data_IF_866954342940
#
_entry.id   IF_866954342940
#
_cell.length_a   1.000
_cell.length_b   1.000
_cell.length_c   1.000
_cell.angle_alpha   90.00
_cell.angle_beta   90.00
_cell.angle_gamma   90.00
#
_symmetry.space_group_name_H-M   'P 1'
#
loop_
_entity.id
_entity.type
_entity.pdbx_description
1 polymer ?
#
# COMPACT_ATOMS: atom_id res chain seq x y z
N UNK A 1 -61.90 68.96 13.96
CA UNK A 1 -62.95 68.48 13.27
C UNK A 1 -61.45 68.71 12.07
N UNK A 2 -60.62 67.32 11.84
CA UNK A 2 -60.37 66.18 11.85
C UNK A 2 -60.92 65.57 10.54
N UNK A 3 -59.64 65.67 9.82
CA UNK A 3 -58.80 64.37 9.89
C UNK A 3 -57.65 64.82 8.39
N UNK A 4 -56.17 64.97 8.64
CA UNK A 4 -55.59 64.83 7.25
C UNK A 4 -54.71 63.63 7.48
N UNK A 5 -54.89 63.16 6.17
CA UNK A 5 -54.01 62.06 5.60
C UNK A 5 -52.56 62.04 6.24
N UNK A 6 -52.36 61.08 6.32
CA UNK A 6 -50.44 60.61 7.16
C UNK A 6 -49.76 58.99 6.34
N UNK A 7 -49.18 59.33 5.51
CA UNK A 7 -48.10 59.01 4.69
C UNK A 7 -47.22 58.37 6.19
N UNK A 8 -47.41 57.06 6.06
CA UNK A 8 -45.94 56.57 7.09
C UNK A 8 -45.15 54.87 6.39
N UNK A 9 -43.94 55.64 5.85
CA UNK A 9 -42.92 55.24 5.46
C UNK A 9 -41.67 54.69 7.13
N UNK A 10 -41.55 53.49 6.62
CA UNK A 10 -40.14 52.81 7.63
C UNK A 10 -40.31 52.10 8.47
N UNK A 11 -39.48 51.32 8.67
CA UNK A 11 -38.89 50.34 9.72
C UNK A 11 -39.59 49.19 10.40
N UNK A 12 -39.41 47.81 9.33
CA UNK A 12 -39.38 46.76 10.33
C UNK A 12 -37.94 45.64 9.57
N UNK A 13 -37.11 46.15 9.02
CA UNK A 13 -36.03 44.89 8.57
C UNK A 13 -35.20 45.02 9.80
N UNK A 14 -35.27 43.98 11.18
CA UNK A 14 -34.07 44.21 11.67
C UNK A 14 -34.58 42.93 12.36
N UNK A 15 -33.86 42.17 12.68
CA UNK A 15 -34.25 40.47 13.53
C UNK A 15 -34.07 39.31 12.84
N UNK A 16 -33.38 39.16 12.75
CA UNK A 16 -32.91 37.68 11.86
C UNK A 16 -31.23 37.10 11.65
N UNK A 17 -30.44 38.36 12.48
CA UNK A 17 -28.71 38.05 12.44
C UNK A 17 -28.72 36.31 13.45
N UNK A 18 -28.77 35.35 12.78
CA UNK A 18 -28.06 34.41 12.99
C UNK A 18 -26.49 34.18 13.34
N UNK A 19 -26.67 34.25 14.61
CA UNK A 19 -25.09 34.04 15.47
C UNK A 19 -23.88 33.42 14.39
N UNK A 20 -22.78 33.96 14.43
CA UNK A 20 -21.91 33.01 13.64
C UNK A 20 -21.53 31.28 14.34
N UNK A 21 -21.58 30.32 13.85
CA UNK A 21 -21.33 29.28 14.57
C UNK A 21 -19.32 29.30 14.69
N UNK A 22 -19.51 28.15 15.80
CA UNK A 22 -17.56 28.39 16.32
C UNK A 22 -17.34 27.54 15.32
N UNK A 23 -16.23 27.42 14.70
CA UNK A 23 -15.40 26.97 13.63
C UNK A 23 -15.13 25.60 14.33
N UNK A 24 -15.30 24.20 13.84
CA UNK A 24 -14.80 23.19 14.29
C UNK A 24 -14.16 22.78 13.78
N UNK A 25 -12.57 22.74 14.48
CA UNK A 25 -11.59 22.29 13.97
C UNK A 25 -11.47 20.37 13.98
N UNK A 26 -11.99 20.12 12.74
CA UNK A 26 -11.28 18.56 12.63
C UNK A 26 -9.72 18.46 12.16
N UNK A 27 -9.60 17.96 13.37
CA UNK A 27 -8.19 17.43 13.39
C UNK A 27 -8.16 16.22 12.70
N UNK A 28 -7.62 15.88 11.45
CA UNK A 28 -7.56 14.92 10.82
C UNK A 28 -6.54 13.99 11.96
N UNK A 29 -7.14 12.67 11.45
CA UNK A 29 -6.94 11.55 13.04
C UNK A 29 -5.39 10.89 12.05
N UNK A 30 -4.07 11.25 12.90
CA UNK A 30 -2.81 10.53 12.53
C UNK A 30 -2.53 8.93 12.25
N UNK A 31 -3.12 8.86 10.92
CA UNK A 31 -2.61 7.55 10.48
C UNK A 31 -1.14 6.86 10.35
N UNK A 32 -1.03 5.93 11.18
CA UNK A 32 0.01 5.03 11.09
C UNK A 32 0.94 5.20 12.14
N UNK A 33 0.63 6.00 13.44
CA UNK A 33 1.51 6.14 14.47
C UNK A 33 1.54 5.06 15.36
N UNK A 34 1.34 4.18 15.58
CA UNK A 34 1.54 2.46 16.07
C UNK A 34 2.16 1.77 15.73
N UNK A 35 3.42 1.21 16.24
CA UNK A 35 3.93 0.00 15.57
C UNK A 35 3.68 -1.34 16.40
N UNK A 36 2.36 -1.57 15.33
CA UNK A 36 2.00 -2.85 15.57
C UNK A 36 1.47 -3.47 14.29
N UNK A 37 1.64 -4.97 13.87
CA UNK A 37 1.19 -5.80 12.70
C UNK A 37 -0.32 -6.34 13.06
N UNK A 38 -1.03 -5.96 11.88
CA UNK A 38 -2.64 -6.10 12.20
C UNK A 38 -2.48 -6.98 10.48
N UNK A 39 -3.43 -7.99 11.29
CA UNK A 39 -3.86 -9.45 9.72
C UNK A 39 -5.03 -9.36 9.64
N UNK A 40 -5.35 -9.00 8.27
CA UNK A 40 -7.05 -9.44 7.24
C UNK A 40 -6.76 -10.40 6.69
N UNK A 41 -8.29 -10.91 6.84
CA UNK A 41 -8.46 -11.90 5.94
C UNK A 41 -9.56 -11.60 4.95
N UNK A 42 -9.60 -12.44 3.94
CA UNK A 42 -10.73 -12.24 2.73
C UNK A 42 -12.24 -12.42 3.16
N UNK A 43 -13.36 -11.41 3.38
CA UNK A 43 -14.68 -11.54 3.68
C UNK A 43 -15.45 -11.50 2.63
N UNK A 44 -16.38 -12.34 2.78
CA UNK A 44 -18.19 -12.55 1.62
C UNK A 44 -17.89 -11.80 0.86
N UNK A 45 -18.00 -11.47 -0.64
CA UNK A 45 -17.66 -10.43 -1.90
C UNK A 45 -18.98 -9.91 -1.70
N UNK A 46 -18.34 -8.74 -1.90
CA UNK A 46 -20.02 -7.63 -2.39
C UNK A 46 -20.63 -7.39 -3.10
N UNK A 47 -19.28 -7.36 -4.15
CA UNK A 47 -19.63 -7.90 -5.45
C UNK A 47 -18.61 -8.86 -6.51
N UNK A 48 -19.11 -8.93 -7.47
CA UNK A 48 -18.09 -10.05 -8.79
C UNK A 48 -16.56 -9.27 -9.01
N UNK A 49 -16.47 -7.99 -8.57
CA UNK A 49 -15.60 -6.99 -9.14
C UNK A 49 -14.61 -6.67 -7.81
N UNK A 50 -14.93 -6.61 -6.98
CA UNK A 50 -13.87 -6.30 -5.51
C UNK A 50 -13.88 -7.18 -4.13
N UNK A 51 -12.66 -7.15 -3.80
CA UNK A 51 -12.17 -7.88 -2.48
C UNK A 51 -12.15 -7.49 -1.42
N UNK A 52 -12.93 -7.98 -0.59
CA UNK A 52 -13.33 -7.40 0.97
C UNK A 52 -12.82 -7.86 1.79
N UNK A 53 -12.16 -6.98 3.30
CA UNK A 53 -11.04 -7.30 3.72
C UNK A 53 -11.67 -6.94 5.17
N UNK A 54 -11.46 -8.31 5.86
CA UNK A 54 -12.10 -8.43 7.43
C UNK A 54 -10.63 -8.77 8.23
N UNK A 55 -10.81 -7.96 9.65
CA UNK A 55 -9.71 -8.15 10.26
C UNK A 55 -10.26 -9.40 11.71
N UNK A 56 -11.39 -9.92 11.17
CA UNK A 56 -11.80 -11.13 12.30
C UNK A 56 -12.32 -12.16 11.19
N UNK A 57 -12.75 -13.26 11.40
CA UNK A 57 -13.16 -14.87 11.14
C UNK A 57 -14.81 -14.17 11.44
N UNK A 58 -15.27 -14.41 10.31
CA UNK A 58 -16.49 -13.55 10.25
C UNK A 58 -17.37 -13.59 11.36
N UNK A 59 -17.93 -12.17 11.86
CA UNK A 59 -19.28 -12.14 11.71
C UNK A 59 -19.15 -10.45 12.11
N UNK A 60 -19.63 -9.54 11.12
CA UNK A 60 -20.20 -7.98 11.40
C UNK A 60 -19.55 -6.98 12.06
N UNK A 61 -18.69 -6.04 11.40
CA UNK A 61 -17.90 -5.32 12.07
C UNK A 61 -18.35 -3.92 11.98
N UNK A 62 -18.83 -2.79 12.78
CA UNK A 62 -19.93 -1.62 12.27
C UNK A 62 -18.60 -0.70 11.86
N UNK A 63 -19.12 0.60 11.26
CA UNK A 63 -18.39 1.70 11.02
C UNK A 63 -17.34 2.31 11.68
N UNK A 64 -17.25 1.91 13.03
CA UNK A 64 -16.19 2.72 14.04
C UNK A 64 -15.23 1.50 14.14
N UNK A 65 -15.05 0.49 13.33
CA UNK A 65 -13.87 -0.09 12.69
C UNK A 65 -12.93 0.71 11.68
N UNK A 66 -13.45 1.22 10.75
CA UNK A 66 -12.82 2.20 9.71
C UNK A 66 -12.15 2.94 10.57
N UNK A 67 -12.46 3.53 11.36
CA UNK A 67 -11.61 4.62 11.95
C UNK A 67 -10.46 4.08 13.03
N UNK A 68 -10.43 3.07 13.72
CA UNK A 68 -9.05 1.82 14.12
C UNK A 68 -8.35 1.56 13.14
N UNK A 69 -8.43 1.14 11.90
CA UNK A 69 -7.06 0.75 11.10
C UNK A 69 -6.59 2.09 10.36
N UNK A 70 -6.88 3.20 10.23
CA UNK A 70 -6.67 3.89 9.57
C UNK A 70 -5.06 4.25 10.64
N UNK A 71 -5.15 4.20 11.53
CA UNK A 71 -3.98 4.27 13.01
C UNK A 71 -2.74 3.21 12.57
N UNK A 72 -2.66 2.36 11.61
CA UNK A 72 -1.63 1.49 10.84
C UNK A 72 -0.34 2.24 10.54
N UNK A 73 0.87 2.10 10.31
CA UNK A 73 2.14 2.35 9.43
C UNK A 73 1.93 1.07 8.44
N UNK A 74 1.47 -0.12 8.12
CA UNK A 74 2.13 -1.25 7.14
C UNK A 74 0.34 -1.71 7.67
N UNK A 75 -0.38 -1.84 6.15
CA UNK A 75 -1.12 -2.89 6.27
C UNK A 75 -1.33 -3.68 5.59
N UNK A 76 -1.12 -4.93 5.89
CA UNK A 76 -0.95 -6.31 5.16
C UNK A 76 -2.51 -7.27 4.86
N UNK A 77 -2.33 -7.29 3.49
CA UNK A 77 -4.32 -7.44 2.74
C UNK A 77 -4.03 -9.44 2.30
N UNK A 78 -4.45 -10.16 2.94
CA UNK A 78 -4.05 -11.65 3.07
C UNK A 78 -5.37 -12.41 1.96
N UNK A 79 -5.37 -12.58 0.87
CA UNK A 79 -6.13 -13.30 -0.01
C UNK A 79 -6.25 -14.81 -0.30
N UNK A 80 -7.37 -15.47 -0.59
CA UNK A 80 -7.81 -17.16 -0.26
C UNK A 80 -6.39 -17.22 -1.92
N UNK A 81 -5.31 -18.16 -1.74
CA UNK A 81 -5.40 -18.73 -3.43
C UNK A 81 -6.43 -20.00 -4.31
N UNK A 82 -7.32 -18.93 -4.55
CA UNK A 82 -8.29 -19.72 -5.76
C UNK A 82 -8.14 -20.52 -6.95
N UNK A 83 -6.24 -20.70 -7.12
CA UNK A 83 -5.80 -21.58 -7.89
C UNK A 83 -4.82 -22.51 -7.39
N UNK A 84 -4.81 -22.31 -6.33
CA UNK A 84 -4.25 -23.88 -5.85
C UNK A 84 -4.90 -24.93 -5.38
N UNK A 85 -4.75 -25.91 -6.32
CA UNK A 85 -5.82 -27.26 -5.79
C UNK A 85 -4.96 -27.56 -4.30
N UNK A 86 -5.88 -28.26 -3.18
CA UNK A 86 -5.32 -28.31 -1.89
C UNK A 86 -5.46 -29.50 -1.45
N UNK A 87 -4.86 -29.91 -1.13
CA UNK A 87 -4.72 -31.44 -0.21
C UNK A 87 -4.93 -31.36 1.23
N UNK A 88 -6.53 -31.82 1.09
CA UNK A 88 -7.55 -31.07 2.38
C UNK A 88 -8.25 -30.33 2.51
N UNK A 89 -8.31 -29.40 1.48
CA UNK A 89 -9.35 -28.45 0.99
C UNK A 89 -9.43 -27.25 2.05
N UNK A 90 -8.38 -27.16 2.27
CA UNK A 90 -7.55 -25.82 3.44
C UNK A 90 -6.62 -24.72 2.17
N UNK A 91 -7.90 -23.68 1.62
CA UNK A 91 -7.11 -23.02 0.92
C UNK A 91 -6.14 -22.17 1.94
N UNK A 92 -4.48 -22.06 1.17
CA UNK A 92 -3.71 -21.11 1.41
C UNK A 92 -4.20 -19.58 1.63
N UNK A 93 -3.68 -19.24 2.78
CA UNK A 93 -4.29 -17.73 2.13
C UNK A 93 -2.32 -16.75 2.99
N UNK A 94 -2.11 -16.12 1.17
CA UNK A 94 -1.03 -15.64 1.13
C UNK A 94 -1.22 -14.36 0.98
N UNK A 95 -0.24 -13.25 1.08
CA UNK A 95 -0.40 -11.74 1.22
C UNK A 95 -0.81 -11.56 -0.66
N UNK A 96 -1.93 -10.24 -0.46
CA UNK A 96 -1.87 -10.11 -2.08
C UNK A 96 -1.53 -8.94 -2.49
N UNK A 97 -1.43 -8.36 -1.28
CA UNK A 97 -1.03 -6.57 -1.57
C UNK A 97 -0.84 -6.14 0.15
N UNK A 98 0.25 -4.88 -0.40
CA UNK A 98 0.31 -4.31 1.21
C UNK A 98 -0.31 -2.44 0.99
N UNK A 99 -0.05 -1.70 1.60
CA UNK A 99 -0.05 -0.71 2.19
C UNK A 99 0.60 0.09 2.94
N UNK A 100 1.54 0.87 2.93
CA UNK A 100 2.29 1.68 3.79
C UNK A 100 1.52 3.14 3.74
N UNK A 101 1.31 3.62 5.19
CA UNK A 101 0.60 4.94 5.23
C UNK A 101 1.56 5.60 5.94
N UNK A 102 2.63 5.44 6.53
CA UNK A 102 3.35 5.88 7.37
C UNK A 102 4.33 6.94 6.23
N UNK A 103 3.88 8.11 6.64
CA UNK A 103 4.64 9.10 6.04
C UNK A 103 5.85 9.46 5.80
N UNK A 104 6.57 8.72 7.46
CA UNK A 104 8.09 8.51 7.68
C UNK A 104 8.47 7.16 6.71
N UNK A 105 7.84 6.63 6.66
CA UNK A 105 8.39 5.31 6.09
C UNK A 105 8.92 6.10 4.57
N UNK A 106 7.02 6.41 3.51
CA UNK A 106 7.36 7.21 2.48
C UNK A 106 7.96 8.06 2.01
N UNK A 107 8.36 8.30 3.17
CA UNK A 107 9.36 9.67 2.62
C UNK A 107 10.85 9.48 2.39
N UNK A 108 11.19 8.22 3.21
CA UNK A 108 12.18 7.77 3.36
C UNK A 108 12.44 6.38 2.10
N UNK A 109 11.44 6.12 1.60
CA UNK A 109 11.90 5.08 0.60
C UNK A 109 11.39 5.57 -0.61
N UNK A 110 10.51 6.95 -0.61
CA UNK A 110 10.48 7.16 -1.99
C UNK A 110 12.11 7.64 -2.97
N UNK A 111 13.02 8.16 -2.28
CA UNK A 111 14.16 8.35 -3.50
C UNK A 111 14.59 7.44 -4.10
N UNK A 112 14.76 6.02 -3.26
CA UNK A 112 14.78 4.54 -3.20
C UNK A 112 14.06 4.29 -4.67
N UNK A 113 12.95 3.88 -4.50
CA UNK A 113 12.02 3.80 -5.42
C UNK A 113 12.14 4.62 -6.76
N UNK A 114 11.80 5.81 -6.57
CA UNK A 114 12.01 6.18 -7.87
C UNK A 114 13.16 6.27 -8.87
N UNK A 115 14.57 5.98 -7.70
CA UNK A 115 15.52 5.67 -8.57
C UNK A 115 15.99 4.41 -9.69
N UNK A 116 14.88 3.54 -8.79
CA UNK A 116 15.01 1.99 -9.20
C UNK A 116 14.00 2.09 -10.30
N UNK A 117 13.27 3.39 -10.92
CA UNK A 117 12.33 3.43 -11.67
C UNK A 117 11.07 2.28 -11.53
N UNK A 118 10.70 2.12 -9.75
CA UNK A 118 9.88 1.24 -9.81
C UNK A 118 8.51 2.17 -9.27
N UNK A 119 8.60 3.26 -9.39
CA UNK A 119 7.19 4.40 -9.73
C UNK A 119 6.76 4.32 -10.38
N UNK A 120 5.48 3.43 -10.36
CA UNK A 120 4.83 3.23 -12.19
C UNK A 120 3.31 4.23 -11.65
N UNK A 121 3.31 4.88 -10.35
CA UNK A 121 2.35 5.89 -10.26
C UNK A 121 3.11 6.77 -8.69
N UNK A 122 2.70 8.39 -8.60
CA UNK A 122 3.40 8.95 -7.58
C UNK A 122 2.99 9.04 -6.52
N UNK A 123 3.77 8.78 -5.82
CA UNK A 123 3.40 8.57 -4.43
C UNK A 123 2.23 8.92 -3.87
N UNK A 124 1.24 8.12 -4.00
CA UNK A 124 -0.41 8.26 -3.47
C UNK A 124 -0.30 9.74 -2.07
N UNK A 125 -0.48 10.96 -2.26
CA UNK A 125 -0.22 11.43 -1.15
C UNK A 125 -0.22 10.94 0.17
N UNK A 126 -1.41 9.70 -0.03
CA UNK A 126 -1.21 9.69 2.03
C UNK A 126 -0.92 8.36 1.69
N UNK A 127 -1.11 7.12 0.80
CA UNK A 127 -0.39 5.91 0.69
C UNK A 127 -0.03 4.93 -0.82
N UNK A 128 1.15 4.45 -0.12
CA UNK A 128 1.87 3.20 -1.05
C UNK A 128 0.81 2.07 -0.98
N UNK A 129 0.31 1.81 -2.24
CA UNK A 129 0.16 0.15 -2.12
C UNK A 129 0.79 -0.80 -3.10
N UNK A 130 1.47 -1.81 -2.76
CA UNK A 130 2.53 -2.54 -3.38
C UNK A 130 1.85 -3.84 -3.73
N UNK A 131 2.22 -4.65 -4.68
CA UNK A 131 0.44 -5.72 -5.14
C UNK A 131 2.01 -7.04 -5.22
N UNK A 132 1.55 -8.36 -4.88
CA UNK A 132 2.44 -9.41 -5.18
C UNK A 132 2.98 -9.26 -6.23
N UNK A 133 4.37 -10.28 -6.90
CA UNK A 133 5.06 -10.31 -5.92
C UNK A 133 5.69 -9.62 -5.06
N UNK A 134 5.54 -7.80 -4.90
CA UNK A 134 6.25 -7.21 -4.14
C UNK A 134 7.56 -6.66 -4.88
N UNK A 135 7.80 -6.30 -5.88
CA UNK A 135 8.70 -6.92 -6.96
C UNK A 135 9.72 -5.48 -6.34
N UNK A 136 9.17 -4.40 -6.13
CA UNK A 136 9.55 -3.14 -5.59
C UNK A 136 10.03 -2.96 -4.86
N UNK A 137 9.11 -3.83 -3.64
CA UNK A 137 10.53 -4.21 -2.24
C UNK A 137 10.97 -5.20 -2.40
N UNK A 138 11.35 -5.92 -3.16
CA UNK A 138 12.61 -6.85 -3.05
C UNK A 138 13.81 -6.73 -3.64
N UNK A 139 13.68 -5.13 -4.88
CA UNK A 139 15.07 -4.79 -5.18
C UNK A 139 15.11 -3.93 -4.46
N UNK A 140 14.70 -3.38 -4.35
CA UNK A 140 14.49 -1.77 -2.93
C UNK A 140 15.47 -2.50 -1.44
N UNK A 141 15.10 -3.89 -1.02
CA UNK A 141 15.58 -4.74 -0.04
C UNK A 141 16.97 -4.14 0.70
N UNK A 142 17.82 -4.22 -0.03
CA UNK A 142 19.22 -3.77 0.03
C UNK A 142 19.55 -2.29 0.51
N UNK A 143 19.03 -1.60 -0.50
CA UNK A 143 19.10 0.08 0.05
C UNK A 143 18.23 0.55 1.43
N UNK A 144 17.07 0.01 1.22
CA UNK A 144 16.23 0.16 2.54
C UNK A 144 16.77 -0.38 3.55
N UNK A 145 17.42 -1.57 3.88
CA UNK A 145 17.99 -1.95 5.01
C UNK A 145 19.78 -0.82 5.54
N UNK A 146 19.76 -0.56 4.59
CA UNK A 146 21.20 0.62 4.18
C UNK A 146 20.44 1.57 5.15
N UNK A 147 19.51 2.00 4.29
CA UNK A 147 19.29 2.98 5.07
C UNK A 147 18.54 3.14 6.64
N UNK A 148 17.62 1.78 7.14
CA UNK A 148 17.87 1.71 8.59
C UNK A 148 19.08 1.72 9.19
N UNK A 149 20.25 0.93 8.56
CA UNK A 149 21.41 0.87 9.50
C UNK A 149 21.58 2.72 9.92
N UNK A 150 22.04 3.53 8.30
CA UNK A 150 22.71 4.81 8.73
C UNK A 150 21.56 5.63 9.63
N UNK A 151 20.20 5.68 9.98
CA UNK A 151 19.73 6.15 10.71
C UNK A 151 20.55 5.82 12.51
N UNK A 152 20.21 7.02 13.00
CA UNK A 152 20.47 7.21 14.52
C UNK A 152 19.87 6.52 15.46
N UNK A 153 20.12 5.46 16.59
CA UNK A 153 19.82 4.96 17.26
C UNK A 153 18.37 5.54 18.58
N UNK A 154 17.42 4.79 18.17
CA UNK A 154 16.35 5.12 18.63
C UNK A 154 15.63 6.16 18.01
N UNK A 155 15.55 6.91 16.86
CA UNK A 155 15.24 7.86 15.67
C UNK A 155 13.97 6.83 15.57
N UNK A 156 12.29 8.43 15.44
CA UNK A 156 11.73 7.61 14.74
C UNK A 156 11.64 6.82 13.77
N UNK A 157 12.33 7.40 12.83
CA UNK A 157 12.60 7.07 11.48
C UNK A 157 13.48 5.19 11.57
N UNK A 158 13.96 5.35 12.34
CA UNK A 158 14.48 4.20 12.23
C UNK A 158 13.68 2.88 13.22
N UNK A 159 12.58 3.53 13.68
CA UNK A 159 11.70 2.60 14.52
C UNK A 159 10.81 2.22 13.14
N UNK A 160 10.40 2.68 12.66
CA UNK A 160 9.35 3.29 11.31
C UNK A 160 9.81 1.65 10.14
N UNK A 161 11.14 2.48 9.94
CA UNK A 161 12.35 1.38 9.20
C UNK A 161 12.26 -0.03 9.20
N UNK A 162 12.66 -0.11 11.01
CA UNK A 162 12.49 -1.22 11.17
C UNK A 162 11.50 -2.00 11.33
N UNK A 163 10.88 -1.58 11.26
CA UNK A 163 8.80 -2.03 11.08
C UNK A 163 9.25 -2.65 9.46
N UNK A 164 9.38 -2.06 8.78
CA UNK A 164 9.43 -2.05 6.99
C UNK A 164 9.98 -3.05 7.01
N UNK A 165 11.42 -3.21 7.48
CA UNK A 165 12.37 -4.26 7.40
C UNK A 165 12.03 -6.09 7.67
N UNK A 166 11.62 -5.94 8.77
CA UNK A 166 10.86 -7.20 9.43
C UNK A 166 9.75 -7.18 8.08
N UNK A 167 8.85 -7.02 8.04
CA UNK A 167 8.01 -7.11 7.24
C UNK A 167 8.35 -7.45 5.74
N UNK A 168 8.91 -6.96 5.55
CA UNK A 168 9.95 -7.53 4.06
C UNK A 168 10.46 -8.95 4.11
N UNK A 169 11.13 -9.27 5.83
CA UNK A 169 11.94 -10.72 5.36
C UNK A 169 10.82 -11.32 6.06
N UNK A 170 9.77 -11.06 6.07
CA UNK A 170 7.76 -11.97 6.61
C UNK A 170 7.65 -12.46 4.86
N UNK A 171 7.59 -11.22 4.11
CA UNK A 171 7.14 -11.64 2.99
C UNK A 171 8.22 -12.30 1.69
N UNK A 172 9.61 -11.90 2.72
CA UNK A 172 10.18 -13.12 1.33
C UNK A 172 11.04 -14.13 2.25
N UNK A 173 10.42 -14.12 3.27
CA UNK A 173 10.77 -15.36 3.80
C UNK A 173 11.25 -16.83 2.96
N UNK A 174 10.37 -16.70 2.48
CA UNK A 174 10.23 -18.53 1.51
C UNK A 174 10.94 -17.87 -0.08
N UNK A 175 11.02 -16.76 -0.45
CA UNK A 175 11.16 -16.48 -1.72
C UNK A 175 13.15 -16.45 -1.70
N UNK A 176 13.57 -15.68 -0.30
CA UNK A 176 14.80 -15.31 -0.73
C UNK A 176 15.68 -16.53 -0.36
N UNK A 177 15.45 -17.69 0.23
CA UNK A 177 16.39 -18.67 0.32
C UNK A 177 16.21 -19.33 -1.50
N UNK A 178 14.90 -19.38 -1.70
CA UNK A 178 15.24 -20.22 -2.61
C UNK A 178 15.54 -19.84 -3.95
N UNK A 179 15.40 -18.14 -3.95
CA UNK A 179 16.18 -17.27 -4.99
C UNK A 179 17.89 -17.47 -4.69
N UNK A 180 17.94 -17.08 -3.62
CA UNK A 180 19.27 -17.95 -3.26
C UNK A 180 20.10 -19.28 -4.00
N UNK A 181 19.08 -20.44 -3.68
CA UNK A 181 19.68 -21.68 -3.95
C UNK A 181 19.64 -21.95 -5.83
N UNK A 182 18.40 -21.24 -6.16
CA UNK A 182 18.16 -20.89 -7.26
C UNK A 182 19.75 -20.49 -8.29
N UNK A 183 20.09 -19.54 -8.27
CA UNK A 183 21.53 -18.72 -8.31
C UNK A 183 22.92 -19.46 -8.03
N UNK A 184 22.53 -20.04 -6.66
CA UNK A 184 23.99 -20.58 -6.51
C UNK A 184 24.23 -21.72 -7.38
N UNK A 185 23.25 -22.66 -8.50
CA UNK A 185 22.97 -23.77 -9.07
C UNK A 185 22.86 -22.79 -10.62
N UNK A 186 22.89 -21.47 -10.60
CA UNK A 186 22.62 -21.11 -11.89
C UNK A 186 21.52 -21.16 -12.58
N UNK A 187 20.42 -21.79 -12.24
CA UNK A 187 19.00 -21.66 -12.67
C UNK A 187 18.08 -20.76 -12.06
N UNK A 188 16.91 -21.07 -12.64
CA UNK A 188 16.10 -20.52 -12.13
C UNK A 188 14.58 -20.66 -12.36
N UNK A 189 13.50 -21.20 -11.74
CA UNK A 189 12.32 -20.89 -12.38
C UNK A 189 10.92 -20.11 -12.94
N UNK A 190 10.60 -20.48 -13.51
CA UNK A 190 9.53 -19.33 -14.75
C UNK A 190 8.79 -18.41 -13.04
N UNK A 191 9.15 -18.98 -11.99
CA UNK A 191 8.14 -18.42 -10.81
C UNK A 191 8.99 -17.56 -10.24
N UNK A 192 9.90 -17.51 -10.16
CA UNK A 192 11.56 -16.60 -9.56
C UNK A 192 11.98 -15.99 -10.49
N UNK A 193 11.42 -15.74 -11.85
CA UNK A 193 11.95 -15.12 -12.90
C UNK A 193 12.47 -13.51 -13.06
N UNK A 194 11.22 -13.15 -11.89
CA UNK A 194 11.14 -11.95 -12.37
C UNK A 194 12.39 -11.07 -11.17
N UNK A 195 13.21 -12.37 -10.69
CA UNK A 195 13.85 -11.22 -9.62
C UNK A 195 15.31 -10.94 -10.40
N UNK A 196 15.50 -11.63 -11.46
CA UNK A 196 16.81 -11.12 -12.14
C UNK A 196 17.03 -10.45 -13.08
N UNK A 197 15.36 -9.54 -13.18
CA UNK A 197 15.06 -8.48 -14.19
C UNK A 197 14.44 -7.53 -13.48
N UNK A 198 15.30 -6.85 -13.02
CA UNK A 198 14.39 -5.37 -12.31
C UNK A 198 13.87 -4.04 -13.15
N UNK A 199 13.05 -3.86 -13.28
CA UNK A 199 12.57 -2.48 -14.12
C UNK A 199 13.54 -1.97 -14.29
N UNK A 200 13.99 -1.03 -15.43
CA UNK A 200 14.94 -0.66 -16.34
C UNK A 200 16.42 -1.18 -17.02
N UNK A 201 16.11 -2.38 -16.60
CA UNK A 201 17.49 -2.82 -17.49
C UNK A 201 17.89 -3.72 -18.59
N UNK A 202 18.88 -3.34 -19.69
CA UNK A 202 18.66 -3.54 -20.89
C UNK A 202 18.21 -5.06 -20.82
N UNK A 203 18.04 -5.63 -21.45
CA UNK A 203 17.94 -7.17 -22.27
C UNK A 203 18.22 -7.35 -23.48
N UNK A 204 19.79 -8.09 -23.99
CA UNK A 204 19.49 -8.54 -25.20
C UNK A 204 19.04 -9.84 -25.72
N UNK A 205 18.40 -9.50 -27.14
CA UNK A 205 18.31 -11.11 -27.06
C UNK A 205 18.27 -10.99 -29.10
N UNK A 206 18.32 -12.12 -29.34
CA UNK A 206 18.56 -12.57 -31.21
C UNK A 206 17.24 -13.10 -31.44
N UNK A 207 16.54 -12.13 -32.22
CA UNK A 207 15.08 -12.52 -33.02
C UNK A 207 15.16 -12.69 -34.19
N UNK A 208 14.81 -14.00 -34.76
CA UNK A 208 15.20 -13.79 -36.22
C UNK A 208 16.52 -13.35 -37.02
N UNK A 209 17.47 -13.73 -36.16
CA UNK A 209 19.14 -13.75 -36.60
C UNK A 209 19.36 -12.21 -36.70
N UNK A 210 18.67 -11.33 -35.68
CA UNK A 210 18.93 -9.76 -35.95
C UNK A 210 18.58 -9.74 -34.15
N UNK A 211 20.07 -8.91 -34.09
CA UNK A 211 20.46 -8.43 -32.39
C UNK A 211 19.38 -7.32 -32.34
N UNK A 212 18.38 -7.79 -31.21
CA UNK A 212 17.62 -6.58 -30.84
C UNK A 212 17.84 -6.46 -28.98
N UNK A 213 17.79 -5.34 -28.62
CA UNK A 213 18.00 -4.94 -27.15
C UNK A 213 16.59 -3.95 -26.49
N UNK A 214 15.98 -4.71 -25.58
CA UNK A 214 15.32 -4.12 -24.99
C UNK A 214 15.36 -3.53 -23.63
N UNK A 215 14.09 -2.85 -23.30
CA UNK A 215 13.71 -2.56 -22.07
C UNK A 215 13.18 -2.58 -20.99
N UNK A 216 13.33 -3.42 -19.95
CA UNK A 216 12.28 -4.14 -18.96
C UNK A 216 11.56 -3.19 -18.51
N UNK A 217 10.04 -2.86 -18.74
CA UNK A 217 9.28 -2.38 -18.24
C UNK A 217 8.33 -3.51 -17.30
N UNK A 218 7.72 -4.57 -17.09
CA UNK A 218 7.67 -5.26 -16.04
C UNK A 218 7.74 -7.20 -16.42
N UNK A 219 8.16 -7.66 -15.75
CA UNK A 219 7.90 -9.16 -16.11
C UNK A 219 6.79 -9.70 -15.25
N UNK A 220 5.94 -10.25 -16.09
CA UNK A 220 5.27 -10.45 -15.64
C UNK A 220 4.49 -12.31 -16.28
N UNK A 221 4.29 -12.77 -15.73
CA UNK A 221 4.01 -14.48 -15.66
C UNK A 221 2.80 -14.31 -16.98
N UNK A 222 3.13 -15.11 -18.07
CA UNK A 222 2.06 -15.53 -18.85
C UNK A 222 0.77 -16.61 -17.97
N UNK A 223 -0.07 -16.14 -17.68
CA UNK A 223 -0.77 -16.81 -17.12
C UNK A 223 -1.49 -18.39 -17.82
N UNK A 224 -1.49 -18.07 -19.55
CA UNK A 224 -1.34 -19.50 -20.36
C UNK A 224 0.03 -20.77 -20.15
N UNK A 225 0.80 -19.94 -19.89
CA UNK A 225 2.08 -21.24 -19.86
C UNK A 225 2.45 -21.75 -18.27
#
# INVERSE_FOLDING_TARGET
>A
MGSTFSTGGDDLYDFFTIPPMPDIKVDEPTVGEEITVQTFYEGPPACKCCTNWVERLPNLVPEVAKEKYDGAAICIYNGKDHMADTLGGLKEINPRHITIQSSVIRNEIAPILEKGGMLGTPLGKHKLTIHTPFKELFFAHPQIVQLYHSHAAGSQEKKHLKLLVDVMGQLFHRTSPRVAELHEKKLIDCAHLWTIFPRGIIVYSCIAGQDHVFHVDSVDRDPTA
#
